data_IF_317984756333
#
_entry.id   IF_317984756333
#
_cell.length_a   1.000
_cell.length_b   1.000
_cell.length_c   1.000
_cell.angle_alpha   90.00
_cell.angle_beta   90.00
_cell.angle_gamma   90.00
#
_symmetry.space_group_name_H-M   'P 1'
#
loop_
_entity.id
_entity.type
_entity.pdbx_description
1 polymer ?
#
# COMPACT_ATOMS: atom_id res chain seq x y z
N UNK A 1 -13.32 -3.42 -36.43
CA UNK A 1 -12.88 -2.54 -35.08
C UNK A 1 -11.38 -2.67 -35.37
N UNK A 2 -10.93 -1.22 -35.09
CA UNK A 2 -9.50 -1.62 -35.62
C UNK A 2 -9.13 -1.42 -33.99
N UNK A 3 -7.58 -2.54 -33.49
CA UNK A 3 -7.10 -2.63 -32.25
C UNK A 3 -6.78 -1.27 -31.75
N UNK A 4 -6.62 0.11 -32.48
CA UNK A 4 -6.13 0.97 -31.85
C UNK A 4 -7.48 2.08 -30.94
N UNK A 5 -8.84 1.89 -31.38
CA UNK A 5 -9.69 1.57 -30.58
C UNK A 5 -10.10 1.02 -29.44
N UNK A 6 -9.80 0.35 -29.20
CA UNK A 6 -9.56 -0.66 -28.23
C UNK A 6 -8.94 -0.63 -27.14
N UNK A 7 -7.68 0.05 -27.77
CA UNK A 7 -6.74 0.01 -27.12
C UNK A 7 -6.75 1.47 -26.37
N UNK A 8 -7.11 2.51 -26.93
CA UNK A 8 -7.29 3.92 -26.04
C UNK A 8 -8.55 3.64 -25.50
N UNK A 9 -9.90 2.96 -25.65
CA UNK A 9 -10.63 2.90 -24.44
C UNK A 9 -10.22 2.12 -23.54
N UNK A 10 -9.27 1.48 -23.72
CA UNK A 10 -9.13 0.90 -22.24
C UNK A 10 -7.67 1.91 -21.52
N UNK A 11 -6.85 2.41 -22.00
CA UNK A 11 -6.58 3.68 -21.47
C UNK A 11 -6.89 4.68 -20.64
N UNK A 12 -8.12 5.20 -21.34
CA UNK A 12 -8.74 5.76 -20.89
C UNK A 12 -9.91 5.27 -19.27
N UNK A 13 -10.08 3.94 -19.37
CA UNK A 13 -10.03 3.28 -17.92
C UNK A 13 -9.41 3.28 -17.36
N UNK A 14 -8.29 3.28 -17.37
CA UNK A 14 -6.70 2.94 -16.74
C UNK A 14 -6.23 3.95 -16.51
N UNK A 15 -7.42 5.42 -16.48
CA UNK A 15 -6.47 6.59 -16.31
C UNK A 15 -6.74 6.77 -14.70
N UNK A 16 -5.86 7.23 -14.46
CA UNK A 16 -6.06 7.60 -12.64
C UNK A 16 -4.86 8.23 -12.21
N UNK A 17 -5.47 9.59 -11.53
CA UNK A 17 -5.18 10.93 -11.15
C UNK A 17 -4.41 10.09 -9.79
N UNK A 18 -3.08 9.99 -9.47
CA UNK A 18 -2.62 9.59 -8.73
C UNK A 18 -2.75 10.21 -7.56
N UNK A 19 -2.49 11.73 -7.38
CA UNK A 19 -2.93 12.38 -6.11
C UNK A 19 -4.33 12.32 -5.56
N UNK A 20 -5.56 12.44 -6.28
CA UNK A 20 -6.61 11.99 -6.01
C UNK A 20 -6.94 10.75 -5.35
N UNK A 21 -6.23 9.81 -5.97
CA UNK A 21 -6.44 8.03 -5.50
C UNK A 21 -5.92 8.00 -3.80
N UNK A 22 -4.56 8.81 -4.35
CA UNK A 22 -4.29 8.29 -2.75
C UNK A 22 -4.47 9.49 -1.55
N UNK A 23 -5.45 10.58 -2.29
CA UNK A 23 -6.11 11.43 -0.85
C UNK A 23 -7.41 10.54 -0.60
N UNK A 24 -8.20 10.01 -1.64
CA UNK A 24 -9.14 9.58 -1.11
C UNK A 24 -9.07 7.70 -0.61
N UNK A 25 -7.91 6.98 -1.01
CA UNK A 25 -7.48 6.05 -0.27
C UNK A 25 -6.87 6.25 1.30
N UNK A 26 -6.09 7.20 1.50
CA UNK A 26 -5.44 7.76 3.09
C UNK A 26 -6.91 8.24 3.69
N UNK A 27 -7.95 8.98 3.19
CA UNK A 27 -9.15 9.17 4.00
C UNK A 27 -10.30 8.00 4.21
N UNK A 28 -9.99 7.29 3.35
CA UNK A 28 -11.11 6.19 3.40
C UNK A 28 -10.87 5.13 4.75
N UNK A 29 -8.74 4.92 4.46
CA UNK A 29 -8.62 4.36 5.86
C UNK A 29 -8.42 4.92 7.28
N UNK A 30 -8.36 5.87 7.11
CA UNK A 30 -8.47 6.61 8.33
C UNK A 30 -9.93 6.86 9.06
N UNK A 31 -10.91 7.05 7.61
CA UNK A 31 -12.31 7.12 8.55
C UNK A 31 -12.67 5.30 8.81
N UNK A 32 -12.64 4.67 8.05
CA UNK A 32 -13.41 3.16 8.66
C UNK A 32 -12.43 2.48 9.45
N UNK A 33 -11.27 3.09 9.35
CA UNK A 33 -10.16 2.34 11.08
C UNK A 33 -10.81 3.05 12.01
N UNK A 34 -10.98 4.64 12.24
CA UNK A 34 -11.75 4.93 13.28
C UNK A 34 -12.95 4.84 13.54
N UNK A 35 -13.61 4.42 12.75
CA UNK A 35 -15.26 4.01 12.58
C UNK A 35 -15.85 2.40 13.63
N UNK A 36 -14.61 1.38 13.10
CA UNK A 36 -14.24 0.19 13.89
C UNK A 36 -13.48 0.65 15.25
N UNK A 37 -12.95 1.55 15.82
CA UNK A 37 -13.03 2.01 16.94
C UNK A 37 -11.19 1.82 17.33
N UNK A 38 -10.66 1.66 16.08
CA UNK A 38 -9.14 1.53 15.72
C UNK A 38 -8.34 2.49 16.00
N UNK A 39 -7.41 2.45 16.29
CA UNK A 39 -6.08 3.83 16.32
C UNK A 39 -4.75 3.44 15.84
N UNK A 40 -4.84 1.69 15.91
CA UNK A 40 -3.41 1.27 15.08
C UNK A 40 -3.85 -0.12 13.85
N UNK A 41 -2.49 -0.47 13.19
CA UNK A 41 -2.83 -1.28 12.36
C UNK A 41 -1.67 -1.99 12.21
N UNK A 42 -1.80 -3.52 11.59
CA UNK A 42 -0.71 -4.32 11.55
C UNK A 42 -0.79 -4.55 10.47
N UNK A 43 -0.09 -4.45 9.15
CA UNK A 43 0.47 -5.10 8.19
C UNK A 43 1.53 -6.04 8.09
N UNK A 44 0.99 -7.06 7.29
CA UNK A 44 1.88 -8.25 6.45
C UNK A 44 3.15 -7.27 5.02
N UNK A 45 4.24 -7.42 5.48
CA UNK A 45 4.88 -6.53 4.49
C UNK A 45 5.82 -7.93 3.68
N UNK A 46 5.54 -8.24 2.23
CA UNK A 46 6.05 -9.58 1.64
C UNK A 46 7.07 -9.01 0.78
N UNK A 47 7.76 -7.82 0.69
CA UNK A 47 8.55 -7.27 -0.19
C UNK A 47 8.29 -6.67 -1.66
N UNK A 48 6.67 -6.94 -1.68
CA UNK A 48 5.93 -6.38 -2.95
C UNK A 48 5.12 -5.25 -2.79
N UNK A 49 5.20 -4.93 -4.46
CA UNK A 49 4.60 -3.17 -4.15
C UNK A 49 3.21 -2.94 -3.70
N UNK A 50 2.36 -4.12 -3.77
CA UNK A 50 1.11 -4.15 -3.16
C UNK A 50 1.20 -3.98 -1.87
N UNK A 51 1.92 -4.67 -0.74
CA UNK A 51 2.04 -4.22 0.52
C UNK A 51 3.27 -3.14 1.15
N UNK A 52 3.91 -3.02 -0.03
CA UNK A 52 4.77 -1.13 -0.01
C UNK A 52 3.67 -0.17 0.16
N UNK A 53 3.00 -0.09 -0.72
CA UNK A 53 1.50 0.73 -1.18
C UNK A 53 0.66 0.79 -0.06
N UNK A 54 0.29 -0.41 0.37
CA UNK A 54 -0.63 -0.68 1.70
C UNK A 54 -0.18 0.26 2.94
N UNK A 55 1.03 -0.19 2.86
CA UNK A 55 1.78 0.46 4.30
C UNK A 55 1.54 1.76 4.15
N UNK A 56 2.49 2.57 3.30
CA UNK A 56 2.56 3.80 2.71
C UNK A 56 1.72 4.48 3.27
N UNK A 57 0.03 4.44 2.66
CA UNK A 57 -1.37 4.56 2.54
C UNK A 57 -1.49 4.72 4.38
N UNK A 58 -1.47 3.95 4.70
CA UNK A 58 -1.77 3.54 6.09
C UNK A 58 -1.34 4.04 7.28
N UNK A 59 0.77 4.22 6.98
CA UNK A 59 1.13 4.84 7.70
C UNK A 59 0.47 6.48 7.58
N UNK A 60 -0.14 6.81 6.17
CA UNK A 60 0.07 8.57 6.04
C UNK A 60 -1.39 8.76 7.06
N UNK A 61 -2.22 7.62 7.43
CA UNK A 61 -3.38 8.05 7.34
C UNK A 61 -3.56 7.60 8.78
N UNK A 62 -3.21 7.30 9.37
CA UNK A 62 -2.88 6.99 11.01
C UNK A 62 -1.47 7.70 11.92
N UNK A 63 -1.15 7.75 10.82
CA UNK A 63 0.73 8.10 11.48
C UNK A 63 1.52 7.06 11.39
N UNK A 64 2.91 6.82 11.11
CA UNK A 64 3.79 5.74 11.36
C UNK A 64 3.85 5.00 12.49
N UNK A 65 4.05 5.79 14.11
CA UNK A 65 3.96 5.05 14.99
C UNK A 65 2.81 4.56 15.83
N UNK A 66 1.73 4.84 14.81
CA UNK A 66 0.29 3.60 15.03
C UNK A 66 0.75 2.48 13.78
N UNK A 67 1.62 2.09 13.17
CA UNK A 67 1.99 1.09 12.28
C UNK A 67 2.89 -0.22 12.88
N UNK A 68 2.00 -0.91 12.34
CA UNK A 68 3.22 -2.62 12.93
C UNK A 68 3.57 -3.31 11.65
N UNK A 69 4.61 -3.41 11.02
CA UNK A 69 5.02 -4.36 10.30
C UNK A 69 5.21 -5.56 10.16
N UNK A 70 5.26 -6.52 10.39
CA UNK A 70 5.22 -7.94 10.06
C UNK A 70 5.80 -8.61 8.73
N UNK A 71 7.31 -9.15 8.83
CA UNK A 71 7.72 -9.88 7.81
C UNK A 71 7.44 -11.05 7.72
N UNK A 72 6.98 -11.94 7.27
CA UNK A 72 6.05 -13.60 7.44
C UNK A 72 7.24 -14.36 6.63
N UNK A 73 8.19 -14.45 6.39
CA UNK A 73 8.94 -15.53 5.48
C UNK A 73 8.75 -16.83 5.53
N UNK A 74 8.55 -16.89 4.26
CA UNK A 74 7.96 -18.93 4.30
C UNK A 74 9.28 -19.73 3.91
N UNK A 75 9.84 -21.16 3.50
CA UNK A 75 10.66 -21.78 2.98
C UNK A 75 11.34 -21.32 1.73
N UNK A 76 10.13 -20.41 0.99
CA UNK A 76 10.41 -19.91 -0.89
C UNK A 76 10.56 -18.47 -0.81
N UNK A 77 10.50 -17.79 0.29
CA UNK A 77 11.15 -16.46 0.12
C UNK A 77 12.38 -16.38 -0.16
N UNK A 78 12.48 -14.79 -1.16
CA UNK A 78 14.07 -14.58 -1.25
C UNK A 78 14.37 -13.60 -0.46
N UNK A 79 15.94 -13.43 -0.47
CA UNK A 79 16.45 -12.39 0.65
C UNK A 79 16.41 -11.11 0.01
N UNK A 80 15.95 -11.16 -1.19
CA UNK A 80 15.65 -9.84 -1.98
C UNK A 80 14.13 -9.24 -1.15
N UNK A 81 13.46 -10.01 -1.12
CA UNK A 81 11.52 -9.65 -0.46
C UNK A 81 11.62 -9.36 0.99
N UNK A 82 12.59 -9.80 1.58
CA UNK A 82 13.01 -9.44 2.98
C UNK A 82 13.89 -7.96 2.74
N UNK A 83 14.32 -8.03 2.27
CA UNK A 83 15.48 -6.24 1.99
C UNK A 83 14.76 -5.43 1.26
N UNK A 84 13.84 -5.70 0.18
CA UNK A 84 12.69 -4.69 -0.17
C UNK A 84 11.64 -4.45 1.00
N UNK A 85 11.42 -4.99 1.77
CA UNK A 85 10.32 -5.15 3.13
C UNK A 85 10.91 -4.10 4.08
N UNK A 86 12.26 -4.05 4.43
CA UNK A 86 13.26 -3.53 5.15
C UNK A 86 13.69 -2.26 4.53
N UNK A 87 13.18 -1.89 3.51
CA UNK A 87 13.49 -0.50 2.77
C UNK A 87 12.53 0.25 2.98
N UNK A 88 11.36 -0.45 2.92
CA UNK A 88 9.49 0.50 3.42
C UNK A 88 9.72 0.54 4.90
N UNK A 89 9.61 -0.01 5.79
CA UNK A 89 9.60 0.01 7.13
C UNK A 89 10.80 1.04 7.68
N UNK A 90 11.85 1.34 6.89
CA UNK A 90 13.01 2.77 7.07
C UNK A 90 12.57 3.29 6.89
N UNK A 91 11.95 3.61 5.51
CA UNK A 91 11.71 4.82 4.61
C UNK A 91 9.91 5.43 5.41
N UNK A 92 9.41 4.74 5.94
CA UNK A 92 8.27 5.04 6.61
C UNK A 92 8.28 5.30 7.99
N UNK A 93 9.62 4.65 8.73
CA UNK A 93 10.00 5.24 10.39
C UNK A 93 9.05 4.43 11.15
N UNK A 94 8.47 3.01 10.67
CA UNK A 94 7.26 2.51 10.95
C UNK A 94 8.36 0.95 11.94
N UNK A 95 7.48 0.31 12.89
CA UNK A 95 7.85 -0.81 14.09
C UNK A 95 7.39 -1.71 13.20
#
# INVERSE_FOLDING_TARGET
>A
MSTTAVTNQFLKKLHIEPKVAELVLTKFLENEIGKAGFSKAVLGLSGGIDSALSCYLVAKALGPENVLALRLPHKVSSSESLAHADLVIEALGIR
#
